data_IF_551367163053
#
_entry.id   IF_551367163053
#
_cell.length_a   1.000
_cell.length_b   1.000
_cell.length_c   1.000
_cell.angle_alpha   90.00
_cell.angle_beta   90.00
_cell.angle_gamma   90.00
#
_symmetry.space_group_name_H-M   'P 1'
#
loop_
_entity.id
_entity.type
_entity.pdbx_description
1 polymer ?
#
# COMPACT_ATOMS: atom_id res chain seq x y z
N UNK A 1 -28.75 4.62 50.75
CA UNK A 1 -28.96 3.41 49.98
C UNK A 1 -30.42 3.59 48.65
N UNK A 2 -30.34 3.91 47.67
CA UNK A 2 -29.58 2.93 46.43
C UNK A 2 -29.38 3.87 45.54
N UNK A 3 -28.52 4.25 44.62
CA UNK A 3 -28.51 5.00 43.90
C UNK A 3 -27.73 4.60 42.65
N UNK A 4 -27.80 2.92 42.19
CA UNK A 4 -26.30 2.40 41.61
C UNK A 4 -26.96 1.62 40.84
N UNK A 5 -28.17 1.84 39.73
CA UNK A 5 -28.60 1.21 38.89
C UNK A 5 -29.12 1.51 37.74
N UNK A 6 -28.27 2.49 36.83
CA UNK A 6 -28.86 3.41 35.39
C UNK A 6 -27.57 2.80 34.80
N UNK A 7 -26.67 1.64 35.06
CA UNK A 7 -25.55 1.58 34.04
C UNK A 7 -26.12 -0.08 33.22
N UNK A 8 -26.84 -0.72 33.68
CA UNK A 8 -26.99 -1.92 32.91
C UNK A 8 -28.22 -2.37 32.27
N UNK A 9 -28.24 -1.58 30.50
CA UNK A 9 -29.27 -1.50 29.30
C UNK A 9 -28.84 -1.12 28.16
N UNK A 10 -27.41 -1.23 28.33
CA UNK A 10 -26.96 -1.02 27.14
C UNK A 10 -27.39 -2.10 25.98
N UNK A 11 -28.07 -2.33 25.40
CA UNK A 11 -28.87 -3.25 24.98
C UNK A 11 -27.59 -4.20 24.13
N UNK A 12 -27.46 -5.16 23.63
CA UNK A 12 -26.13 -6.01 22.69
C UNK A 12 -26.03 -5.24 21.34
N UNK A 13 -27.67 -4.89 20.80
CA UNK A 13 -27.81 -4.34 19.70
C UNK A 13 -26.92 -2.52 20.14
N UNK A 14 -26.97 -1.63 20.84
CA UNK A 14 -26.47 -0.66 21.35
C UNK A 14 -24.73 -0.40 21.43
N UNK A 15 -24.70 -1.63 21.78
CA UNK A 15 -22.98 -1.75 22.47
C UNK A 15 -22.29 -2.54 21.12
N UNK A 16 -23.20 -3.14 19.85
CA UNK A 16 -22.86 -3.52 18.78
C UNK A 16 -22.85 -2.31 17.59
N UNK A 17 -23.63 -1.13 17.93
CA UNK A 17 -23.72 0.05 17.06
C UNK A 17 -22.51 1.17 17.32
N UNK A 18 -22.00 0.17 18.85
CA UNK A 18 -20.92 1.39 19.20
C UNK A 18 -19.54 0.86 18.82
N UNK A 19 -19.17 -0.21 18.48
CA UNK A 19 -18.11 -1.08 18.07
C UNK A 19 -18.08 -1.23 16.74
N UNK A 20 -18.78 -0.53 15.65
CA UNK A 20 -18.82 -0.59 14.25
C UNK A 20 -17.03 0.01 14.34
N UNK A 21 -16.03 -0.77 13.31
CA UNK A 21 -15.07 0.49 13.81
C UNK A 21 -15.15 1.24 12.53
N UNK A 22 -14.97 2.52 12.64
CA UNK A 22 -15.22 3.67 11.50
C UNK A 22 -14.55 3.73 10.63
N UNK A 23 -15.31 2.59 9.38
CA UNK A 23 -15.02 2.36 8.33
C UNK A 23 -13.79 1.68 7.85
N UNK A 24 -13.60 1.50 6.07
CA UNK A 24 -12.56 0.96 5.90
C UNK A 24 -13.11 -0.56 5.35
N UNK A 25 -11.59 -1.42 4.97
CA UNK A 25 -11.71 -2.50 4.98
C UNK A 25 -11.62 -3.73 6.34
N UNK A 26 -12.59 -4.85 6.23
CA UNK A 26 -11.96 -5.65 7.39
C UNK A 26 -10.70 -6.27 7.09
N UNK A 27 -10.51 -5.97 8.76
CA UNK A 27 -8.94 -6.84 8.55
C UNK A 27 -8.32 -8.06 7.76
N UNK A 28 -9.22 -9.12 7.57
CA UNK A 28 -8.77 -9.89 6.69
C UNK A 28 -9.09 -10.18 5.49
N UNK A 29 -9.92 -8.99 5.02
CA UNK A 29 -9.83 -8.60 3.64
C UNK A 29 -8.81 -7.29 3.29
N UNK A 30 -8.66 -6.44 4.04
CA UNK A 30 -7.29 -5.92 4.27
C UNK A 30 -6.10 -6.59 3.77
N UNK A 31 -5.83 -8.15 4.46
CA UNK A 31 -4.90 -9.16 4.59
C UNK A 31 -4.64 -8.90 3.49
N UNK A 32 -5.72 -9.85 2.83
CA UNK A 32 -5.74 -10.06 0.96
C UNK A 32 -5.17 -9.36 0.34
N UNK A 33 -5.98 -8.41 0.53
CA UNK A 33 -5.88 -7.24 -0.48
C UNK A 33 -3.74 -7.63 -0.97
N UNK A 34 -3.51 -6.91 0.40
CA UNK A 34 -2.12 -6.72 0.56
C UNK A 34 -1.14 -7.73 0.31
N UNK A 35 -1.40 -8.76 0.64
CA UNK A 35 -1.08 -9.99 0.16
C UNK A 35 -0.70 -10.22 -1.24
N UNK A 36 -2.02 -9.92 -2.14
CA UNK A 36 -1.85 -9.79 -3.58
C UNK A 36 -1.25 -8.77 -4.13
N UNK A 37 -1.79 -7.89 -3.50
CA UNK A 37 -0.75 -6.77 -4.03
C UNK A 37 1.06 -7.14 -3.74
N UNK A 38 1.35 -7.64 -2.88
CA UNK A 38 3.03 -7.85 -2.22
C UNK A 38 3.00 -8.83 -3.77
N UNK A 39 2.43 -10.19 -3.46
CA UNK A 39 2.38 -11.51 -4.63
C UNK A 39 2.75 -10.61 -6.11
N UNK A 40 1.77 -9.86 -6.70
CA UNK A 40 1.83 -9.16 -7.43
C UNK A 40 2.72 -7.89 -8.09
N UNK A 41 3.39 -7.38 -7.18
CA UNK A 41 4.00 -6.14 -7.15
C UNK A 41 5.13 -5.88 -8.51
N UNK A 42 6.09 -6.70 -9.07
CA UNK A 42 6.92 -6.95 -9.72
C UNK A 42 6.31 -7.28 -11.20
N UNK A 43 5.14 -7.63 -11.35
CA UNK A 43 4.51 -7.47 -12.72
C UNK A 43 4.59 -5.86 -13.35
N UNK A 44 4.93 -6.01 -14.75
CA UNK A 44 5.62 -4.80 -15.52
C UNK A 44 3.76 -4.11 -15.79
N UNK A 45 3.17 -5.23 -15.89
CA UNK A 45 1.59 -4.88 -16.55
C UNK A 45 1.08 -4.56 -14.81
N UNK A 46 0.65 -3.32 -15.44
CA UNK A 46 -0.46 -2.54 -13.73
C UNK A 46 -1.71 -3.48 -13.25
N UNK A 47 -1.09 -3.88 -11.71
CA UNK A 47 -2.37 -3.88 -10.89
C UNK A 47 -3.49 -3.15 -10.79
N UNK A 48 -4.66 -3.49 -11.60
CA UNK A 48 -5.80 -2.71 -11.90
C UNK A 48 -6.80 -2.65 -10.36
N UNK A 49 -7.47 -1.45 -10.39
CA UNK A 49 -8.57 -1.42 -9.77
C UNK A 49 -9.80 -2.25 -9.56
N UNK A 50 -9.65 -2.95 -10.41
CA UNK A 50 -11.13 -4.26 -10.87
C UNK A 50 -10.44 -4.65 -9.86
N UNK A 51 -9.00 -5.23 -10.56
CA UNK A 51 -8.51 -6.72 -9.88
C UNK A 51 -8.26 -6.62 -8.18
N UNK A 52 -8.47 -5.78 -7.96
CA UNK A 52 -7.95 -5.50 -6.61
C UNK A 52 -9.78 -5.01 -5.51
N UNK A 53 -10.56 -5.43 -6.13
CA UNK A 53 -11.78 -5.05 -6.06
C UNK A 53 -12.58 -6.33 -6.30
N UNK A 54 -12.67 -6.85 -6.73
CA UNK A 54 -12.46 -8.84 -6.86
C UNK A 54 -11.78 -9.54 -5.76
N UNK A 55 -10.43 -9.09 -5.32
CA UNK A 55 -10.23 -9.62 -4.15
C UNK A 55 -10.56 -9.28 -2.61
N UNK A 56 -10.97 -8.07 -3.08
CA UNK A 56 -12.03 -7.44 -1.84
C UNK A 56 -13.49 -8.10 -1.68
N UNK A 57 -13.80 -8.80 -2.81
CA UNK A 57 -15.03 -9.32 -3.37
C UNK A 57 -15.74 -7.60 -2.76
N UNK A 58 -15.45 -6.88 -3.73
CA UNK A 58 -16.35 -5.08 -3.28
C UNK A 58 -16.39 -4.70 -5.09
N UNK A 59 -17.33 -4.14 -5.06
CA UNK A 59 -17.14 -2.85 -6.43
C UNK A 59 -15.96 -1.99 -6.25
N UNK A 60 -15.72 -1.75 -7.68
CA UNK A 60 -14.39 -0.49 -7.49
C UNK A 60 -14.37 0.92 -6.76
N UNK A 61 -15.39 1.29 -6.87
CA UNK A 61 -16.02 2.82 -6.47
C UNK A 61 -15.77 2.38 -4.82
N UNK A 62 -16.86 1.13 -4.09
CA UNK A 62 -16.60 0.82 -2.69
C UNK A 62 -15.00 0.32 -2.56
N UNK A 63 -14.60 -0.29 -3.20
CA UNK A 63 -12.96 -0.88 -2.61
C UNK A 63 -12.21 0.31 -2.41
N UNK A 64 -12.12 1.06 -3.58
CA UNK A 64 -11.03 2.52 -3.54
C UNK A 64 -11.79 3.35 -1.89
N UNK A 65 -13.35 3.15 -2.19
CA UNK A 65 -13.26 4.11 -0.86
C UNK A 65 -12.65 3.86 0.45
N UNK A 66 -12.88 2.62 0.77
CA UNK A 66 -12.37 1.72 1.90
C UNK A 66 -11.29 0.98 1.87
N UNK A 67 -10.44 1.09 0.81
CA UNK A 67 -9.18 1.17 0.70
C UNK A 67 -8.34 2.46 1.22
N UNK A 68 -8.60 3.31 0.82
CA UNK A 68 -8.43 4.96 1.16
C UNK A 68 -9.00 5.19 2.64
N UNK A 69 -9.63 4.65 3.04
CA UNK A 69 -10.26 4.93 4.65
C UNK A 69 -9.04 3.73 5.27
N UNK A 70 -8.38 2.85 5.04
CA UNK A 70 -7.50 1.58 6.00
C UNK A 70 -6.25 2.27 5.50
N UNK A 71 -5.90 2.78 4.49
CA UNK A 71 -4.57 3.04 4.05
C UNK A 71 -4.17 4.56 4.14
N UNK A 72 -4.97 5.12 4.19
CA UNK A 72 -4.86 6.85 4.15
C UNK A 72 -4.37 7.22 2.36
N UNK A 73 -4.31 5.65 1.91
CA UNK A 73 -3.93 6.39 0.38
C UNK A 73 -4.75 5.87 -0.85
N UNK A 74 -4.44 6.27 -1.87
CA UNK A 74 -5.48 5.17 -3.10
C UNK A 74 -5.02 3.65 -3.69
N UNK A 75 -4.88 2.73 -3.95
CA UNK A 75 -4.77 1.23 -3.85
C UNK A 75 -3.16 1.96 -5.29
N UNK A 76 -3.36 2.32 -6.23
CA UNK A 76 -2.60 2.62 -7.08
C UNK A 76 -1.49 3.66 -6.13
N UNK A 77 -1.83 4.33 -5.29
CA UNK A 77 -0.05 5.20 -4.50
C UNK A 77 -0.16 4.07 -3.47
N UNK A 78 -0.23 3.10 -3.16
CA UNK A 78 -0.14 2.54 -1.89
C UNK A 78 1.34 1.69 -2.81
N UNK A 79 0.65 0.94 -3.91
CA UNK A 79 1.16 -0.04 -4.91
C UNK A 79 2.39 0.71 -5.33
N UNK A 80 2.56 2.41 -5.25
CA UNK A 80 3.88 2.93 -6.36
C UNK A 80 4.92 3.09 -5.17
N UNK A 81 4.35 3.57 -3.92
CA UNK A 81 5.21 3.40 -3.06
C UNK A 81 6.09 2.19 -2.32
N UNK A 82 5.14 1.04 -2.27
CA UNK A 82 5.85 -0.10 -2.33
C UNK A 82 6.70 -0.51 -3.15
N UNK A 83 6.59 -0.24 -4.38
CA UNK A 83 7.47 -0.65 -5.96
C UNK A 83 9.11 0.13 -6.08
N UNK A 84 8.24 1.70 -5.19
CA UNK A 84 9.83 2.53 -4.77
C UNK A 84 10.61 2.39 -3.51
N UNK A 85 9.87 1.85 -2.69
CA UNK A 85 10.68 1.10 -1.34
C UNK A 85 11.56 -0.11 -2.27
N UNK A 86 11.00 -0.86 -2.80
CA UNK A 86 11.78 -2.24 -3.26
C UNK A 86 12.91 -1.73 -4.51
N UNK A 87 12.88 -0.55 -5.02
CA UNK A 87 13.66 0.04 -5.90
C UNK A 87 14.59 0.50 -4.93
N UNK A 88 14.23 1.36 -3.51
CA UNK A 88 15.08 1.85 -2.98
C UNK A 88 16.47 1.12 -1.84
N UNK A 89 15.59 -0.40 -1.84
CA UNK A 89 16.32 -1.11 -0.91
C UNK A 89 17.41 -2.09 -2.14
N UNK A 90 16.77 -2.02 -3.24
CA UNK A 90 17.78 -2.80 -4.37
C UNK A 90 19.08 -1.67 -4.88
N UNK A 91 18.95 -0.43 -4.87
CA UNK A 91 19.58 0.93 -5.47
C UNK A 91 20.92 1.14 -4.16
N UNK A 92 20.47 0.39 -2.39
CA UNK A 92 20.96 0.57 -1.50
C UNK A 92 22.13 -0.46 -0.97
N UNK A 93 21.75 -1.90 -1.65
CA UNK A 93 23.07 -2.82 -1.44
C UNK A 93 24.52 -2.44 -1.33
N UNK A 94 25.18 -3.03 -0.43
CA UNK A 94 26.64 -3.13 -0.49
C UNK A 94 27.42 -3.05 -1.64
N UNK A 95 26.77 -4.35 -2.34
CA UNK A 95 27.43 -4.76 -3.70
C UNK A 95 27.54 -3.76 -4.82
N UNK A 96 27.22 -2.70 -4.66
CA UNK A 96 26.64 -2.01 -5.68
C UNK A 96 25.51 -2.03 -6.70
N UNK A 97 25.00 -0.97 -6.95
CA UNK A 97 23.66 -0.72 -7.56
C UNK A 97 23.25 -1.36 -8.99
N UNK A 98 22.50 -2.28 -8.97
CA UNK A 98 22.43 -3.14 -10.46
C UNK A 98 21.62 -1.91 -11.39
N UNK A 99 21.60 -2.30 -12.70
CA UNK A 99 21.56 -1.89 -13.87
C UNK A 99 19.95 -1.06 -13.50
N UNK A 100 20.06 0.21 -13.46
CA UNK A 100 18.66 0.72 -13.85
C UNK A 100 17.29 0.20 -13.92
N UNK A 101 17.58 -0.06 -15.51
CA UNK A 101 16.76 -1.51 -16.10
C UNK A 101 16.50 -2.90 -15.26
N UNK A 102 17.24 -3.05 -14.82
CA UNK A 102 17.16 -4.52 -14.06
C UNK A 102 15.95 -3.79 -12.52
N UNK A 103 16.59 -2.83 -12.46
CA UNK A 103 15.60 -2.75 -11.07
C UNK A 103 14.15 -1.77 -11.37
N UNK A 104 14.52 -1.21 -12.44
CA UNK A 104 12.71 -1.06 -13.47
C UNK A 104 12.19 -2.66 -13.34
N UNK A 105 12.41 -3.45 -14.20
CA UNK A 105 11.60 -4.69 -13.92
C UNK A 105 11.50 -5.36 -12.79
N UNK A 106 12.44 -5.69 -11.67
CA UNK A 106 11.97 -5.85 -10.44
C UNK A 106 11.41 -5.62 -9.54
N UNK A 107 10.83 -3.96 -9.82
CA UNK A 107 9.69 -3.41 -9.04
C UNK A 107 8.76 -3.34 -9.70
N UNK A 108 8.66 -3.61 -10.76
CA UNK A 108 7.37 -3.23 -11.96
C UNK A 108 7.34 -2.38 -12.67
N UNK A 109 8.18 -1.69 -12.84
CA UNK A 109 7.81 -0.47 -14.25
C UNK A 109 8.37 -0.66 -15.63
N UNK A 110 7.50 -0.61 -16.44
CA UNK A 110 8.14 -0.80 -17.82
C UNK A 110 9.22 -0.21 -18.14
N UNK A 111 9.73 0.89 -17.42
CA UNK A 111 10.86 0.91 -17.98
C UNK A 111 12.26 1.67 -17.05
N UNK A 112 12.86 2.19 -17.34
CA UNK A 112 14.19 2.95 -16.57
C UNK A 112 13.78 4.39 -16.07
N UNK A 113 12.99 4.81 -17.20
CA UNK A 113 12.71 5.98 -17.37
C UNK A 113 11.25 6.49 -16.45
N UNK A 114 10.54 5.37 -16.94
CA UNK A 114 9.17 5.29 -15.74
C UNK A 114 9.68 5.15 -14.58
N UNK A 115 10.54 4.44 -13.77
CA UNK A 115 11.27 4.30 -12.48
C UNK A 115 11.58 5.68 -11.83
N UNK A 116 12.92 6.37 -12.84
CA UNK A 116 13.24 7.45 -12.38
C UNK A 116 12.33 8.80 -12.51
N UNK A 117 11.48 8.84 -13.07
CA UNK A 117 9.90 9.85 -13.08
C UNK A 117 9.42 9.80 -11.68
N UNK A 118 9.18 8.57 -11.35
CA UNK A 118 8.22 8.16 -10.43
C UNK A 118 9.44 8.69 -8.73
N UNK A 119 10.47 7.68 -8.78
CA UNK A 119 11.37 7.41 -7.75
C UNK A 119 11.89 9.48 -7.27
N UNK A 120 11.89 10.18 -8.38
CA UNK A 120 12.12 11.40 -8.31
C UNK A 120 11.06 12.28 -7.88
N UNK A 121 9.84 11.60 -7.99
CA UNK A 121 8.44 12.79 -7.69
C UNK A 121 8.46 12.08 -6.41
N UNK A 122 8.56 11.16 -5.62
CA UNK A 122 8.54 10.97 -4.70
C UNK A 122 9.39 11.20 -3.45
N UNK A 123 10.95 10.54 -3.66
CA UNK A 123 12.27 10.68 -3.01
C UNK A 123 13.19 11.90 -2.96
N UNK A 124 11.92 13.28 -3.95
CA UNK A 124 12.90 14.29 -4.08
C UNK A 124 14.62 14.11 -5.15
N UNK A 125 15.00 13.08 -5.66
CA UNK A 125 16.44 12.68 -6.10
C UNK A 125 16.06 11.57 -7.23
N UNK A 126 16.98 11.21 -7.96
CA UNK A 126 17.23 10.50 -8.84
C UNK A 126 17.47 9.52 -8.12
N UNK A 127 17.24 7.80 -9.24
CA UNK A 127 17.74 6.64 -8.53
C UNK A 127 19.61 6.49 -8.44
N UNK A 128 20.02 7.06 -9.58
CA UNK A 128 21.19 7.29 -9.74
C UNK A 128 22.42 8.08 -8.60
N UNK A 129 21.69 8.81 -8.05
CA UNK A 129 21.96 10.19 -7.45
C UNK A 129 21.97 9.28 -5.69
N UNK A 130 20.76 8.49 -5.36
CA UNK A 130 20.64 7.86 -4.31
C UNK A 130 21.53 6.82 -3.96
N UNK A 131 21.77 6.01 -5.28
CA UNK A 131 22.65 4.67 -5.13
C UNK A 131 24.21 5.23 -5.14
N UNK A 132 24.59 6.45 -5.40
CA UNK A 132 25.59 7.22 -5.30
C UNK A 132 25.87 7.72 -3.67
N UNK A 133 24.73 8.34 -3.17
CA UNK A 133 25.16 8.91 -1.81
C UNK A 133 24.88 7.04 -1.02
N UNK A 134 23.97 6.48 -1.20
CA UNK A 134 24.73 5.15 -0.40
C UNK A 134 25.83 4.32 -0.42
N UNK A 135 26.67 4.42 -1.28
CA UNK A 135 27.89 4.00 -1.22
C UNK A 135 29.11 4.22 -0.65
N UNK A 136 28.74 5.96 -0.28
CA UNK A 136 29.83 6.60 0.10
C UNK A 136 29.47 6.66 2.04
N UNK A 137 28.87 6.45 2.33
CA UNK A 137 28.58 6.10 3.55
C UNK A 137 28.66 4.70 4.07
#
# INVERSE_FOLDING_TARGET
>A
MLDRLVLQSASVREQQALARPLGGLAAQVRRRVLEYIDAHLARSEALTLSQLAQVANLSEFHFARMFRQSMGCTPHGWIALKRLARARDLLGQPRGAPALEMVAAECGYSSASHLARSFRVEMGVTPTQYARARRNT
#
